data_IF_504925391599
#
_entry.id   IF_504925391599
#
_cell.length_a   1.000
_cell.length_b   1.000
_cell.length_c   1.000
_cell.angle_alpha   90.00
_cell.angle_beta   90.00
_cell.angle_gamma   90.00
#
_symmetry.space_group_name_H-M   'P 1'
#
loop_
_entity.id
_entity.type
_entity.pdbx_description
1 polymer ?
#
# COMPACT_ATOMS: atom_id res chain seq x y z
N UNK A 1 -5.36 -7.53 -38.52
CA UNK A 1 -5.23 -8.98 -39.63
C UNK A 1 -3.98 -9.81 -39.27
N UNK A 2 -4.43 -10.62 -39.34
CA UNK A 2 -3.89 -12.13 -38.90
C UNK A 2 -2.22 -12.28 -39.47
N UNK A 3 -1.26 -13.07 -38.95
CA UNK A 3 -0.49 -13.44 -39.17
C UNK A 3 -0.31 -13.91 -40.41
N UNK A 4 -1.05 -14.85 -40.75
CA UNK A 4 -1.07 -15.71 -41.99
C UNK A 4 -1.57 -14.47 -42.77
N UNK A 5 -2.42 -13.82 -43.01
CA UNK A 5 -3.22 -12.91 -43.95
C UNK A 5 -1.71 -11.75 -44.39
N UNK A 6 -1.29 -11.13 -43.20
CA UNK A 6 -0.15 -10.19 -43.50
C UNK A 6 0.97 -10.81 -44.47
N UNK A 7 1.17 -12.57 -43.72
CA UNK A 7 1.90 -12.59 -44.92
C UNK A 7 2.14 -13.70 -46.24
N UNK A 8 0.52 -13.43 -46.42
CA UNK A 8 0.04 -14.35 -47.64
C UNK A 8 0.50 -13.44 -48.97
N UNK A 9 1.21 -14.23 -49.64
CA UNK A 9 1.84 -13.94 -50.87
C UNK A 9 1.20 -14.30 -51.89
N UNK A 10 0.81 -14.17 -53.11
CA UNK A 10 0.44 -15.34 -53.95
C UNK A 10 1.13 -14.69 -55.23
N UNK A 11 1.46 -15.55 -56.49
CA UNK A 11 1.97 -15.37 -57.65
C UNK A 11 1.24 -16.40 -58.46
N UNK A 12 1.12 -15.94 -59.37
CA UNK A 12 0.77 -16.65 -60.58
C UNK A 12 1.73 -16.77 -62.26
N UNK A 13 1.91 -17.71 -63.11
CA UNK A 13 2.00 -17.77 -64.50
C UNK A 13 1.85 -17.33 -64.97
N UNK A 14 0.25 -17.23 -65.00
CA UNK A 14 -0.31 -16.19 -65.98
C UNK A 14 -0.87 -17.92 -67.38
N UNK A 15 -0.33 -18.84 -67.08
CA UNK A 15 -0.22 -19.64 -67.90
C UNK A 15 -1.48 -21.06 -67.18
N UNK A 16 -1.53 -21.96 -66.35
CA UNK A 16 -2.06 -22.25 -65.47
C UNK A 16 -1.60 -22.60 -63.80
N UNK A 17 -0.88 -21.83 -63.56
CA UNK A 17 -0.37 -22.26 -61.90
C UNK A 17 -0.40 -20.62 -61.18
N UNK A 18 -0.74 -21.00 -59.71
CA UNK A 18 -0.95 -20.09 -58.36
C UNK A 18 -0.10 -20.77 -57.58
N UNK A 19 0.99 -20.27 -57.32
CA UNK A 19 1.60 -20.30 -55.36
C UNK A 19 1.66 -19.41 -54.57
N UNK A 20 0.91 -19.28 -53.88
CA UNK A 20 1.05 -18.49 -52.44
C UNK A 20 1.81 -19.32 -51.60
N UNK A 21 2.58 -18.15 -50.95
CA UNK A 21 3.05 -18.38 -49.70
C UNK A 21 2.70 -17.76 -48.43
N UNK A 22 2.91 -18.54 -47.11
CA UNK A 22 2.07 -17.99 -46.25
C UNK A 22 2.88 -18.45 -44.44
N UNK A 23 2.48 -17.59 -43.41
CA UNK A 23 3.32 -17.60 -42.62
C UNK A 23 2.58 -18.09 -41.14
N UNK A 24 2.36 -18.98 -40.15
CA UNK A 24 1.62 -19.40 -39.49
C UNK A 24 3.13 -19.60 -38.18
N UNK A 25 2.39 -18.99 -36.46
CA UNK A 25 3.02 -19.62 -35.28
C UNK A 25 3.50 -20.68 -35.61
N UNK A 26 4.26 -21.27 -35.11
CA UNK A 26 4.66 -22.55 -34.61
C UNK A 26 3.45 -23.08 -33.43
N UNK A 27 3.50 -22.92 -32.27
CA UNK A 27 2.63 -23.17 -30.94
C UNK A 27 0.98 -22.78 -31.22
N UNK A 28 1.02 -22.32 -32.36
CA UNK A 28 -0.55 -21.53 -32.92
C UNK A 28 -0.93 -22.99 -33.61
N UNK A 29 0.00 -23.33 -34.55
CA UNK A 29 -0.29 -24.44 -35.58
C UNK A 29 -0.38 -25.56 -34.88
N UNK A 30 0.25 -26.11 -33.70
CA UNK A 30 0.12 -27.26 -32.56
C UNK A 30 -1.03 -26.84 -32.34
N UNK A 31 -1.64 -26.27 -31.69
CA UNK A 31 -3.13 -26.10 -31.33
C UNK A 31 -4.35 -25.95 -31.85
N UNK A 32 -4.25 -24.83 -33.31
CA UNK A 32 -5.01 -25.01 -34.38
C UNK A 32 -4.59 -24.75 -35.68
N UNK A 33 -4.65 -25.74 -36.65
CA UNK A 33 -3.95 -24.76 -37.95
C UNK A 33 -5.04 -24.48 -39.08
N UNK A 34 -4.48 -23.22 -39.72
CA UNK A 34 -5.07 -23.04 -40.46
C UNK A 34 -4.62 -23.18 -42.11
N UNK A 35 -6.27 -23.21 -42.76
CA UNK A 35 -6.53 -23.68 -44.23
C UNK A 35 -6.42 -22.42 -44.89
N UNK A 36 -5.51 -22.51 -45.80
CA UNK A 36 -5.49 -21.65 -46.84
C UNK A 36 -6.69 -21.74 -48.00
N UNK A 37 -8.06 -21.31 -47.84
CA UNK A 37 -8.80 -21.30 -49.67
C UNK A 37 -9.10 -20.34 -50.47
N UNK A 38 -9.37 -20.62 -51.41
CA UNK A 38 -9.81 -19.54 -52.35
C UNK A 38 -11.48 -19.18 -52.39
N UNK A 39 -11.68 -18.42 -51.76
CA UNK A 39 -12.86 -17.70 -51.88
C UNK A 39 -13.98 -18.26 -52.75
N UNK A 40 -13.62 -17.86 -53.84
CA UNK A 40 -14.90 -17.66 -55.10
C UNK A 40 -15.50 -19.43 -55.69
N UNK A 41 -14.40 -20.32 -55.45
CA UNK A 41 -14.29 -21.77 -55.72
C UNK A 41 -14.90 -22.28 -54.21
N UNK A 42 -14.73 -21.24 -53.03
CA UNK A 42 -14.53 -22.25 -51.76
C UNK A 42 -13.35 -23.68 -51.76
N UNK A 43 -12.68 -23.55 -52.34
CA UNK A 43 -11.42 -24.32 -52.81
C UNK A 43 -10.57 -24.71 -51.79
N UNK A 44 -10.21 -25.37 -51.14
CA UNK A 44 -9.10 -25.71 -50.35
C UNK A 44 -7.84 -25.85 -51.18
N UNK A 45 -6.78 -24.52 -50.70
CA UNK A 45 -5.04 -24.62 -51.27
C UNK A 45 -4.63 -26.18 -50.87
N UNK A 46 -3.96 -26.75 -51.70
CA UNK A 46 -2.75 -27.53 -51.29
C UNK A 46 -1.81 -26.92 -50.94
N UNK A 47 -1.55 -27.06 -49.20
CA UNK A 47 -0.34 -26.53 -48.50
C UNK A 47 0.62 -27.17 -48.32
N UNK A 48 2.12 -27.11 -48.59
CA UNK A 48 3.09 -28.17 -47.71
C UNK A 48 3.56 -26.84 -47.15
N UNK A 49 4.32 -27.95 -45.95
CA UNK A 49 5.45 -26.96 -45.28
C UNK A 49 6.85 -26.66 -45.90
N UNK A 50 7.53 -25.53 -45.74
CA UNK A 50 8.77 -25.27 -46.68
C UNK A 50 9.65 -25.82 -45.66
N UNK A 51 10.70 -27.31 -46.12
CA UNK A 51 11.86 -27.70 -45.13
C UNK A 51 12.88 -26.89 -45.63
N UNK A 52 13.52 -26.96 -44.62
CA UNK A 52 14.40 -25.41 -43.88
C UNK A 52 15.96 -25.32 -45.31
N UNK A 53 16.13 -25.98 -46.44
CA UNK A 53 16.93 -25.90 -47.22
C UNK A 53 16.96 -24.47 -48.51
N UNK A 54 16.17 -23.56 -48.38
CA UNK A 54 16.58 -21.85 -48.80
C UNK A 54 16.12 -21.26 -47.99
N UNK A 55 17.15 -20.34 -47.59
CA UNK A 55 17.39 -19.42 -47.62
C UNK A 55 17.17 -18.81 -46.31
N UNK A 56 18.14 -17.68 -45.48
CA UNK A 56 17.89 -17.46 -44.30
C UNK A 56 16.85 -16.28 -44.19
N UNK A 57 16.35 -15.98 -42.84
CA UNK A 57 15.16 -14.61 -42.34
C UNK A 57 14.13 -15.33 -41.95
N UNK A 58 13.74 -16.53 -41.81
CA UNK A 58 12.55 -16.37 -41.34
C UNK A 58 12.92 -17.37 -39.53
N UNK A 59 12.31 -16.25 -38.73
CA UNK A 59 12.59 -16.66 -37.17
C UNK A 59 11.67 -17.53 -36.90
N UNK A 60 12.93 -18.88 -36.27
CA UNK A 60 12.53 -20.31 -35.66
C UNK A 60 11.21 -20.45 -35.17
N UNK A 61 10.33 -19.57 -34.58
CA UNK A 61 9.05 -19.62 -34.03
C UNK A 61 7.96 -19.58 -35.57
N UNK A 62 7.95 -19.06 -36.62
CA UNK A 62 7.28 -19.62 -37.76
C UNK A 62 7.13 -20.48 -38.73
N UNK A 63 6.12 -20.93 -38.62
CA UNK A 63 5.90 -22.43 -39.96
C UNK A 63 5.42 -21.34 -41.43
N UNK A 64 6.86 -21.27 -42.34
CA UNK A 64 6.15 -21.11 -44.23
C UNK A 64 5.68 -22.11 -44.47
N UNK A 65 4.38 -21.98 -45.09
CA UNK A 65 3.40 -22.56 -45.91
C UNK A 65 3.82 -22.49 -47.75
N UNK A 66 3.91 -23.46 -48.45
CA UNK A 66 3.88 -23.10 -49.94
C UNK A 66 2.63 -23.68 -50.31
N UNK A 67 1.88 -22.87 -51.17
CA UNK A 67 0.34 -23.78 -51.73
C UNK A 67 0.76 -23.67 -53.17
N UNK A 68 0.10 -24.82 -53.86
CA UNK A 68 -0.08 -24.36 -55.64
C UNK A 68 -1.41 -25.09 -55.33
N UNK A 69 -1.80 -24.34 -56.50
CA UNK A 69 -3.08 -24.57 -57.22
C UNK A 69 -3.49 -24.22 -59.13
N UNK A 70 -3.74 -24.92 -59.34
CA UNK A 70 -4.11 -24.86 -61.12
C UNK A 70 -5.62 -24.39 -61.18
N UNK A 71 -5.61 -23.44 -62.05
CA UNK A 71 -6.49 -22.54 -62.73
C UNK A 71 -6.35 -22.31 -64.18
N UNK A 72 -7.89 -22.64 -65.37
CA UNK A 72 -7.62 -22.94 -66.13
C UNK A 72 -8.03 -21.43 -67.14
N UNK A 73 -7.71 -20.69 -66.14
CA UNK A 73 -8.49 -19.24 -66.69
C UNK A 73 -7.56 -18.16 -65.91
N UNK A 74 -7.20 -16.93 -66.77
CA UNK A 74 -6.47 -15.36 -66.45
C UNK A 74 -6.45 -14.80 -67.01
N UNK A 75 -7.10 -13.24 -66.48
CA UNK A 75 -7.68 -12.43 -67.26
C UNK A 75 -7.62 -10.77 -66.80
N UNK A 76 -7.64 -9.94 -67.32
CA UNK A 76 -7.62 -8.22 -67.17
C UNK A 76 -8.71 -8.10 -66.37
N UNK A 77 -8.87 -7.89 -65.15
CA UNK A 77 -9.82 -7.60 -64.17
C UNK A 77 -10.29 -8.85 -63.59
N UNK A 78 -9.97 -9.91 -63.80
CA UNK A 78 -10.50 -10.92 -62.83
C UNK A 78 -9.50 -10.99 -61.22
N UNK A 79 -10.64 -10.85 -60.54
CA UNK A 79 -10.02 -10.79 -58.93
C UNK A 79 -9.70 -11.84 -57.87
N UNK A 80 -8.86 -12.28 -57.58
CA UNK A 80 -8.88 -13.27 -56.50
C UNK A 80 -9.11 -12.87 -54.94
N UNK A 81 -9.64 -13.91 -54.58
CA UNK A 81 -10.10 -13.70 -53.12
C UNK A 81 -9.62 -14.60 -52.62
N UNK A 82 -8.48 -14.65 -51.71
CA UNK A 82 -8.00 -16.19 -50.77
C UNK A 82 -8.72 -15.85 -49.09
N UNK A 83 -8.77 -16.45 -48.44
CA UNK A 83 -8.61 -16.48 -46.94
C UNK A 83 -8.29 -17.74 -46.43
N UNK A 84 -8.49 -17.35 -45.09
CA UNK A 84 -8.35 -18.52 -44.03
C UNK A 84 -9.09 -19.07 -42.92
N UNK A 85 -9.40 -20.68 -43.11
CA UNK A 85 -9.81 -20.70 -41.89
C UNK A 85 -9.39 -22.42 -40.98
N UNK A 86 -9.48 -21.95 -39.99
CA UNK A 86 -9.01 -22.90 -38.58
C UNK A 86 -9.26 -24.28 -39.33
N UNK A 87 -9.03 -25.49 -39.24
CA UNK A 87 -9.19 -26.88 -39.34
C UNK A 87 -9.83 -27.58 -38.29
N UNK A 88 -10.18 -26.53 -37.09
CA UNK A 88 -11.12 -27.13 -36.44
C UNK A 88 -12.17 -25.86 -36.00
N UNK A 89 -13.41 -26.74 -35.58
CA UNK A 89 -13.94 -25.38 -35.37
C UNK A 89 -14.48 -24.85 -33.43
N UNK A 90 -14.07 -23.90 -33.53
CA UNK A 90 -14.04 -23.01 -32.47
C UNK A 90 -14.97 -21.78 -31.89
N UNK A 91 -15.72 -22.63 -31.18
CA UNK A 91 -17.22 -22.23 -31.71
C UNK A 91 -17.44 -22.11 -29.42
N UNK A 92 -18.25 -20.96 -29.04
CA UNK A 92 -18.94 -20.97 -27.52
C UNK A 92 -20.17 -20.09 -28.31
N UNK A 93 -20.80 -21.22 -27.23
CA UNK A 93 -22.20 -20.94 -27.49
C UNK A 93 -22.82 -20.46 -26.11
N UNK A 94 -23.97 -19.58 -25.85
CA UNK A 94 -24.09 -19.44 -24.13
C UNK A 94 -26.01 -19.73 -24.24
N UNK A 95 -27.06 -19.86 -23.66
CA UNK A 95 -27.88 -19.29 -23.45
C UNK A 95 -28.34 -18.66 -22.55
N UNK A 96 -28.64 -17.34 -22.14
CA UNK A 96 -28.11 -16.23 -20.99
C UNK A 96 -30.26 -16.30 -20.84
N UNK A 97 -29.99 -16.74 -19.14
CA UNK A 97 -31.47 -15.76 -18.79
C UNK A 97 -31.28 -14.45 -18.49
N UNK A 98 -32.11 -13.63 -19.16
CA UNK A 98 -31.69 -12.25 -18.59
C UNK A 98 -32.13 -12.40 -17.20
N UNK A 99 -33.18 -12.63 -16.68
CA UNK A 99 -33.84 -12.83 -15.08
C UNK A 99 -32.60 -13.40 -14.00
N UNK A 100 -32.23 -14.05 -14.57
CA UNK A 100 -30.66 -14.68 -13.75
C UNK A 100 -29.44 -14.29 -14.13
N UNK A 101 -29.46 -13.14 -15.20
CA UNK A 101 -27.77 -12.83 -15.04
C UNK A 101 -28.06 -11.22 -15.50
N UNK A 102 -28.69 -10.73 -13.98
CA UNK A 102 -28.61 -9.49 -14.23
C UNK A 102 -27.32 -8.63 -13.22
N UNK A 103 -26.78 -8.13 -13.80
CA UNK A 103 -25.70 -7.33 -13.22
C UNK A 103 -26.14 -5.43 -13.42
N UNK A 104 -26.15 -5.03 -12.06
CA UNK A 104 -26.72 -3.95 -11.74
C UNK A 104 -25.87 -2.96 -12.73
N UNK A 105 -26.23 -1.56 -12.91
CA UNK A 105 -25.04 -0.55 -12.92
C UNK A 105 -24.93 0.09 -11.97
N UNK A 106 -23.27 0.55 -11.48
CA UNK A 106 -23.20 1.12 -10.37
C UNK A 106 -23.80 2.41 -10.12
N UNK A 107 -23.95 2.39 -8.80
CA UNK A 107 -24.10 3.63 -7.95
C UNK A 107 -23.48 4.54 -8.64
N UNK A 108 -24.67 5.90 -8.53
CA UNK A 108 -23.81 7.33 -8.48
C UNK A 108 -24.21 8.19 -7.60
N UNK A 109 -23.33 9.12 -7.85
CA UNK A 109 -23.55 10.33 -6.69
C UNK A 109 -23.48 10.28 -5.36
N UNK A 110 -22.28 9.23 -5.16
CA UNK A 110 -22.10 8.69 -3.96
C UNK A 110 -21.27 10.14 -3.44
N UNK A 111 -22.29 10.74 -1.95
CA UNK A 111 -21.51 11.58 -0.99
C UNK A 111 -21.59 11.30 0.22
N UNK A 112 -20.85 12.01 1.12
CA UNK A 112 -20.74 11.63 2.63
C UNK A 112 -21.40 13.39 3.05
N UNK A 113 -22.29 13.40 4.09
CA UNK A 113 -22.62 14.67 5.10
C UNK A 113 -22.39 14.50 6.34
N UNK A 114 -22.17 15.33 6.81
CA UNK A 114 -22.09 15.84 8.58
C UNK A 114 -23.25 15.78 9.12
N UNK A 115 -23.90 15.11 10.12
CA UNK A 115 -25.03 14.96 10.66
C UNK A 115 -25.19 16.29 11.86
N UNK A 116 -26.25 17.15 12.13
CA UNK A 116 -26.51 17.57 13.33
C UNK A 116 -26.04 16.84 14.79
N UNK A 117 -26.25 15.59 14.86
CA UNK A 117 -25.78 14.45 15.88
C UNK A 117 -24.85 14.06 15.87
N UNK A 118 -23.94 14.66 14.82
CA UNK A 118 -22.60 13.95 14.85
C UNK A 118 -22.26 12.58 14.44
N UNK A 119 -23.38 12.36 13.68
CA UNK A 119 -22.75 10.70 12.80
C UNK A 119 -22.65 11.42 11.16
N UNK A 120 -22.18 10.62 10.01
CA UNK A 120 -22.23 10.52 8.56
C UNK A 120 -23.63 10.03 8.26
N UNK A 121 -23.60 11.37 7.45
CA UNK A 121 -24.91 10.63 6.52
C UNK A 121 -24.35 10.38 4.73
N UNK A 122 -24.51 9.17 4.20
CA UNK A 122 -24.42 8.48 3.24
C UNK A 122 -25.02 8.14 2.07
N UNK A 123 -25.16 9.36 1.08
CA UNK A 123 -26.35 9.04 -0.08
C UNK A 123 -25.91 8.77 -1.37
N UNK A 124 -26.19 8.38 -1.87
CA UNK A 124 -25.89 7.81 -3.43
C UNK A 124 -27.62 7.85 -4.21
N UNK A 125 -27.41 7.29 -5.89
CA UNK A 125 -28.63 7.08 -6.54
C UNK A 125 -28.62 5.91 -7.51
N UNK A 126 -29.54 5.47 -7.64
CA UNK A 126 -29.62 4.26 -8.01
C UNK A 126 -29.37 5.36 -9.94
N UNK A 127 -29.01 4.50 -10.69
CA UNK A 127 -28.75 4.83 -12.18
C UNK A 127 -30.26 4.64 -13.18
N UNK A 128 -30.65 5.77 -13.82
CA UNK A 128 -31.43 5.43 -14.47
C UNK A 128 -31.95 4.51 -15.19
N UNK A 129 -30.87 3.73 -15.81
CA UNK A 129 -30.94 2.54 -16.67
C UNK A 129 -31.82 0.80 -15.51
N UNK A 130 -31.13 1.41 -14.84
CA UNK A 130 -31.63 0.29 -12.99
C UNK A 130 -33.00 1.01 -12.52
N UNK A 131 -33.63 1.58 -12.65
CA UNK A 131 -34.86 2.35 -12.30
C UNK A 131 -35.80 1.24 -11.99
N UNK A 132 -36.32 0.12 -13.11
CA UNK A 132 -36.99 -0.90 -13.25
C UNK A 132 -36.73 -2.03 -11.99
N UNK A 133 -35.53 -1.68 -11.32
CA UNK A 133 -34.42 -2.51 -10.66
C UNK A 133 -34.48 -1.68 -8.58
N UNK A 134 -34.90 -0.59 -8.87
CA UNK A 134 -34.59 0.57 -7.48
C UNK A 134 -35.18 -0.06 -6.27
N UNK A 135 -36.27 -0.77 -6.33
CA UNK A 135 -37.38 -1.23 -5.26
C UNK A 135 -36.49 -2.68 -4.80
N UNK A 136 -35.79 -3.49 -5.29
CA UNK A 136 -35.73 -4.12 -5.27
C UNK A 136 -33.77 -4.69 -5.42
N UNK A 137 -32.99 -3.58 -4.99
CA UNK A 137 -31.54 -3.65 -5.08
C UNK A 137 -31.37 -4.10 -3.89
N UNK A 138 -30.59 -4.55 -3.59
CA UNK A 138 -29.82 -4.26 -2.09
C UNK A 138 -28.50 -4.29 -2.39
N UNK A 139 -28.03 -3.08 -1.54
CA UNK A 139 -26.65 -2.20 -2.01
C UNK A 139 -25.78 -2.94 -0.83
N UNK A 140 -24.34 -2.91 -0.92
CA UNK A 140 -23.24 -2.84 -0.12
C UNK A 140 -22.29 -1.79 -0.02
N UNK A 141 -22.24 -1.51 1.06
CA UNK A 141 -21.78 0.05 1.42
C UNK A 141 -20.43 -0.35 2.47
N UNK A 142 -19.09 -0.55 1.71
CA UNK A 142 -17.95 -0.47 1.89
C UNK A 142 -17.01 0.64 2.63
N UNK A 143 -16.06 0.62 3.85
CA UNK A 143 -15.60 1.80 4.20
C UNK A 143 -14.55 1.44 5.01
N UNK A 144 -14.09 2.05 4.69
CA UNK A 144 -12.08 2.09 5.23
C UNK A 144 -11.59 3.38 5.44
N UNK A 145 -10.08 3.31 6.43
CA UNK A 145 -9.25 4.56 6.69
C UNK A 145 -8.72 4.62 5.46
N UNK A 146 -8.13 5.55 4.88
CA UNK A 146 -7.47 6.29 3.58
C UNK A 146 -6.17 4.60 3.42
N UNK A 147 -5.79 4.72 4.93
CA UNK A 147 -4.19 3.91 4.22
C UNK A 147 -5.07 2.28 5.05
N UNK A 148 -5.79 1.84 4.99
CA UNK A 148 -5.90 0.65 4.89
C UNK A 148 -6.01 -0.21 3.79
N UNK A 149 -6.39 -1.23 3.81
CA UNK A 149 -6.58 -2.51 2.55
C UNK A 149 -8.03 -2.51 2.74
N UNK A 150 -8.24 -2.43 1.44
CA UNK A 150 -10.10 -3.18 1.07
C UNK A 150 -10.66 -4.66 1.77
N UNK A 151 -9.61 -5.32 1.66
CA UNK A 151 -9.47 -6.31 2.40
C UNK A 151 -10.19 -6.56 3.63
N UNK A 152 -9.73 -5.53 5.11
CA UNK A 152 -10.63 -5.31 6.48
C UNK A 152 -11.11 -4.23 6.19
N UNK A 153 -11.96 -4.15 5.11
CA UNK A 153 -12.73 -2.49 5.60
C UNK A 153 -13.92 -3.10 5.56
N UNK A 154 -14.59 -2.22 6.72
CA UNK A 154 -16.28 -2.86 7.40
C UNK A 154 -17.48 -2.42 5.86
N UNK A 155 -18.01 -4.06 5.63
CA UNK A 155 -18.76 -4.02 4.78
C UNK A 155 -20.59 -3.74 5.32
N UNK A 156 -21.46 -3.22 5.16
CA UNK A 156 -22.44 -2.91 5.45
C UNK A 156 -23.44 -3.36 4.31
N UNK A 157 -24.71 -4.38 4.67
CA UNK A 157 -25.49 -4.45 3.55
C UNK A 157 -26.89 -4.14 3.88
N UNK A 158 -27.62 -3.66 2.99
CA UNK A 158 -28.73 -2.67 2.86
C UNK A 158 -29.39 -3.17 1.69
N UNK A 159 -30.84 -3.32 2.47
CA UNK A 159 -31.72 -3.44 1.05
C UNK A 159 -32.59 -2.07 1.06
N UNK A 160 -32.95 -2.00 -0.27
CA UNK A 160 -33.71 -0.78 -0.59
C UNK A 160 -33.62 0.66 -0.06
N UNK A 161 -32.50 1.00 -0.08
CA UNK A 161 -32.10 2.35 0.32
C UNK A 161 -30.94 2.69 -0.38
N UNK A 162 -31.19 4.19 -0.58
CA UNK A 162 -30.43 4.78 -1.22
C UNK A 162 -29.71 5.75 -0.44
N UNK A 163 -29.51 5.68 1.27
CA UNK A 163 -28.22 6.34 2.24
C UNK A 163 -28.11 4.93 3.50
N UNK A 164 -27.24 5.78 4.11
CA UNK A 164 -26.53 4.56 5.20
C UNK A 164 -26.24 6.14 5.96
N UNK A 165 -26.46 5.85 7.35
CA UNK A 165 -25.58 6.71 8.36
C UNK A 165 -24.89 5.62 9.23
N UNK A 166 -23.64 6.34 9.10
CA UNK A 166 -22.41 5.48 9.98
C UNK A 166 -22.69 6.49 11.26
N UNK A 167 -22.00 6.30 12.44
CA UNK A 167 -22.55 6.01 14.08
C UNK A 167 -20.92 7.03 14.00
N UNK A 168 -20.69 8.16 14.81
CA UNK A 168 -19.71 8.41 15.32
C UNK A 168 -18.52 7.84 16.25
N UNK A 169 -19.43 6.85 17.10
CA UNK A 169 -18.97 5.75 17.68
C UNK A 169 -17.71 4.80 17.11
N UNK A 170 -18.48 4.19 15.70
CA UNK A 170 -17.91 3.23 15.11
C UNK A 170 -16.62 3.79 14.20
N UNK A 171 -16.17 5.20 14.18
CA UNK A 171 -15.79 6.16 13.80
C UNK A 171 -14.37 6.69 14.77
N UNK A 172 -12.93 6.25 13.98
CA UNK A 172 -11.45 6.69 14.76
C UNK A 172 -11.77 8.55 14.45
N UNK A 173 -11.58 9.04 15.41
CA UNK A 173 -11.60 10.81 15.84
C UNK A 173 -10.44 11.29 14.53
N UNK A 174 -10.20 12.27 13.82
CA UNK A 174 -9.39 12.99 13.26
C UNK A 174 -8.71 11.79 12.71
N UNK A 175 -9.40 11.38 11.58
CA UNK A 175 -9.17 10.05 10.72
C UNK A 175 -9.59 10.35 9.30
N UNK A 176 -9.00 10.08 8.16
CA UNK A 176 -9.41 10.20 7.25
C UNK A 176 -9.86 8.38 6.30
N UNK A 177 -11.43 8.80 6.22
CA UNK A 177 -12.06 7.66 5.42
C UNK A 177 -12.38 7.71 4.09
N UNK A 178 -12.49 6.55 3.28
CA UNK A 178 -12.85 6.24 1.84
C UNK A 178 -14.22 5.35 2.36
N UNK A 179 -14.80 5.35 1.05
CA UNK A 179 -16.63 4.95 0.83
C UNK A 179 -16.45 4.52 -0.13
N UNK A 180 -17.14 3.54 -0.74
CA UNK A 180 -17.91 3.16 -2.12
C UNK A 180 -19.00 1.98 -1.80
N UNK A 181 -19.65 1.93 -2.96
CA UNK A 181 -20.98 1.50 -2.72
C UNK A 181 -21.23 0.67 -3.81
N UNK A 182 -21.85 -0.53 -4.37
CA UNK A 182 -22.09 -1.36 -5.13
C UNK A 182 -23.28 -1.81 -4.84
N UNK A 183 -24.23 -2.02 -6.28
CA UNK A 183 -25.63 -2.55 -6.33
C UNK A 183 -25.27 -4.61 -6.76
N UNK A 184 -27.10 -5.30 -5.98
CA UNK A 184 -27.25 -6.02 -6.80
C UNK A 184 -28.46 -6.87 -6.85
N UNK A 185 -29.18 -7.40 -7.28
CA UNK A 185 -30.46 -7.48 -7.47
C UNK A 185 -30.99 -8.28 -5.81
N UNK A 186 -31.90 -7.60 -4.93
CA UNK A 186 -32.35 -8.70 -3.91
C UNK A 186 -32.60 -9.74 -3.98
N UNK A 187 -32.48 -10.91 -2.69
CA UNK A 187 -32.29 -11.90 -2.41
C UNK A 187 -34.43 -12.54 -3.18
N UNK A 188 -34.91 -11.57 -2.89
CA UNK A 188 -36.27 -11.80 -3.05
C UNK A 188 -37.29 -11.37 -4.51
N UNK A 189 -36.18 -10.54 -5.31
CA UNK A 189 -36.26 -9.53 -6.13
C UNK A 189 -37.19 -10.40 -7.36
N UNK A 190 -36.62 -11.98 -7.26
CA UNK A 190 -37.27 -12.80 -8.80
C UNK A 190 -36.24 -12.83 -9.69
N UNK A 191 -35.27 -11.83 -9.57
CA UNK A 191 -34.19 -11.39 -10.59
C UNK A 191 -32.69 -12.07 -9.31
N UNK A 192 -31.91 -12.43 -10.56
CA UNK A 192 -30.31 -13.02 -9.79
C UNK A 192 -29.71 -12.50 -10.80
N UNK A 193 -27.74 -12.11 -10.09
CA UNK A 193 -26.76 -11.76 -10.71
C UNK A 193 -26.04 -11.29 -10.18
N UNK A 194 -24.72 -11.14 -10.10
CA UNK A 194 -23.63 -10.47 -9.44
C UNK A 194 -23.71 -9.37 -9.50
N UNK A 195 -23.13 -8.96 -8.24
CA UNK A 195 -22.67 -7.38 -8.37
C UNK A 195 -22.35 -6.45 -9.35
N UNK A 196 -23.14 -5.31 -9.13
CA UNK A 196 -22.46 -4.01 -10.31
C UNK A 196 -20.82 -4.06 -9.63
N UNK A 197 -20.37 -2.97 -10.99
CA UNK A 197 -18.90 -2.41 -10.57
C UNK A 197 -19.30 -1.30 -9.08
N UNK A 198 -17.61 -1.35 -8.31
CA UNK A 198 -18.14 -0.45 -7.26
C UNK A 198 -18.62 1.10 -7.71
N UNK A 199 -19.20 1.80 -7.06
CA UNK A 199 -19.05 3.48 -7.42
C UNK A 199 -17.62 3.91 -7.40
N UNK A 200 -18.03 5.46 -7.86
CA UNK A 200 -16.32 6.20 -7.71
C UNK A 200 -16.52 6.59 -6.09
N UNK A 201 -15.24 6.37 -5.36
CA UNK A 201 -14.85 6.70 -3.93
C UNK A 201 -15.43 7.74 -3.24
N UNK A 202 -16.34 7.82 -2.27
CA UNK A 202 -16.23 9.27 -1.15
C UNK A 202 -15.20 9.50 -0.13
N UNK A 203 -14.84 10.29 -0.02
CA UNK A 203 -13.76 10.68 1.07
C UNK A 203 -14.27 11.41 2.00
N UNK A 204 -14.34 11.22 3.24
CA UNK A 204 -14.62 12.99 3.98
C UNK A 204 -13.22 12.29 5.63
N UNK A 205 -13.57 13.02 6.52
CA UNK A 205 -12.53 13.33 7.23
C UNK A 205 -13.67 13.31 9.12
N UNK A 206 -13.12 12.78 10.04
CA UNK A 206 -13.79 12.84 10.70
C UNK A 206 -13.00 14.09 11.93
N UNK A 207 -14.12 14.60 12.77
CA UNK A 207 -13.74 15.82 13.31
C UNK A 207 -12.61 15.02 14.37
N UNK A 208 -11.65 16.11 14.85
CA UNK A 208 -10.42 15.99 15.80
C UNK A 208 -11.12 16.04 17.16
N UNK A 209 -10.73 14.42 17.42
CA UNK A 209 -10.89 14.47 19.33
C UNK A 209 -10.57 15.63 19.97
N UNK A 210 -9.87 15.49 21.56
CA UNK A 210 -8.87 15.91 22.00
C UNK A 210 -7.89 15.52 21.57
N UNK A 211 -6.88 16.11 20.50
CA UNK A 211 -5.80 15.26 19.50
C UNK A 211 -4.48 15.50 20.39
N UNK A 212 -4.60 14.86 21.92
CA UNK A 212 -3.59 14.67 22.78
C UNK A 212 -3.78 13.46 23.17
N UNK A 213 -4.91 12.81 23.13
CA UNK A 213 -4.71 11.29 23.71
C UNK A 213 -4.99 10.58 22.38
N UNK A 214 -4.38 9.01 22.84
CA UNK A 214 -4.19 7.74 22.52
C UNK A 214 -5.20 7.58 22.16
N UNK A 215 -5.95 6.94 20.60
CA UNK A 215 -7.17 6.52 20.43
C UNK A 215 -7.11 5.05 19.68
N UNK A 216 -7.93 4.47 19.50
CA UNK A 216 -8.09 3.26 18.63
C UNK A 216 -7.78 2.10 19.67
N UNK A 217 -7.68 2.31 21.01
CA UNK A 217 -6.54 0.98 21.55
C UNK A 217 -8.05 -0.20 21.46
N UNK A 218 -7.31 -0.91 21.03
CA UNK A 218 -8.36 -2.44 20.26
C UNK A 218 -6.74 -3.72 20.86
N UNK A 219 -7.61 -4.05 21.56
CA UNK A 219 -6.95 -6.09 22.40
C UNK A 219 -7.65 -7.20 21.33
N UNK A 220 -6.76 -7.84 21.24
CA UNK A 220 -7.22 -9.26 20.23
C UNK A 220 -6.46 -10.40 20.97
N UNK A 221 -7.60 -11.12 21.78
CA UNK A 221 -6.82 -12.26 22.24
C UNK A 221 -6.86 -13.50 21.50
N UNK A 222 -5.89 -14.40 21.05
CA UNK A 222 -5.82 -15.50 20.21
C UNK A 222 -6.71 -16.78 20.54
N UNK A 223 -6.82 -16.41 21.64
CA UNK A 223 -7.25 -18.31 22.04
C UNK A 223 -6.67 -18.94 22.73
N UNK A 224 -5.70 -18.92 22.85
CA UNK A 224 -4.22 -19.11 23.59
C UNK A 224 -3.97 -18.83 24.61
N UNK A 225 -2.55 -18.13 24.45
CA UNK A 225 -1.92 -17.48 25.86
C UNK A 225 -1.52 -15.92 25.16
N UNK A 226 -2.02 -14.66 24.62
CA UNK A 226 -1.75 -14.07 24.16
C UNK A 226 -2.70 -12.74 23.41
N UNK A 227 -2.93 -12.38 24.43
CA UNK A 227 -3.73 -10.46 24.12
C UNK A 227 -3.00 -9.51 23.47
N UNK A 228 -3.23 -9.53 22.28
CA UNK A 228 -2.15 -8.32 21.52
C UNK A 228 -3.38 -6.99 21.82
N UNK A 229 -2.16 -6.04 22.37
CA UNK A 229 -3.08 -4.99 22.14
C UNK A 229 -1.88 -3.73 20.95
N UNK A 230 -3.31 -2.76 20.59
CA UNK A 230 -2.41 -1.42 19.46
C UNK A 230 -3.45 -0.49 19.92
N UNK A 231 -2.58 0.87 19.36
CA UNK A 231 -3.08 1.94 20.05
C UNK A 231 -2.94 2.88 18.65
N UNK A 232 -2.97 3.98 18.46
CA UNK A 232 -2.42 5.35 17.79
C UNK A 232 -1.87 6.53 18.90
N UNK A 233 -0.85 7.16 18.43
CA UNK A 233 -0.61 8.23 18.73
C UNK A 233 -0.61 9.50 17.77
N UNK A 234 -0.31 10.63 17.88
CA UNK A 234 -0.18 11.67 17.24
C UNK A 234 1.49 11.21 16.64
N UNK A 235 2.36 11.18 15.42
CA UNK A 235 3.48 11.72 15.34
C UNK A 235 4.55 12.23 16.18
N UNK A 236 4.06 13.99 15.83
CA UNK A 236 4.73 14.73 16.53
C UNK A 236 4.63 14.83 18.29
N UNK A 237 3.78 13.68 18.31
CA UNK A 237 3.93 13.66 20.31
C UNK A 237 4.96 12.44 20.61
N UNK A 238 5.41 11.81 19.96
CA UNK A 238 5.98 10.14 20.25
C UNK A 238 7.47 10.94 20.45
N UNK A 239 7.98 12.42 19.72
CA UNK A 239 9.12 12.66 19.99
C UNK A 239 9.64 13.15 21.11
N UNK A 240 8.42 13.53 22.34
CA UNK A 240 8.22 14.09 23.38
C UNK A 240 8.10 13.23 24.97
N UNK A 241 7.11 12.48 24.06
CA UNK A 241 6.25 11.58 25.41
C UNK A 241 6.16 10.02 24.67
N UNK A 242 6.60 9.01 25.67
CA UNK A 242 6.52 7.66 25.51
C UNK A 242 5.47 7.28 26.32
N UNK A 243 4.84 6.78 25.14
CA UNK A 243 2.92 6.01 25.40
C UNK A 243 2.98 4.53 26.42
N UNK A 244 3.31 3.74 26.93
CA UNK A 244 3.31 2.73 27.69
C UNK A 244 1.70 1.77 27.73
N UNK A 245 1.47 0.54 27.36
CA UNK A 245 0.66 0.03 28.14
C UNK A 245 0.50 -0.84 29.00
N UNK A 246 -0.53 -0.40 30.45
CA UNK A 246 -0.39 -0.94 31.44
C UNK A 246 -1.88 -1.55 31.54
N UNK A 247 -1.31 -2.91 32.20
CA UNK A 247 -2.87 -3.96 32.63
C UNK A 247 -2.47 -4.77 33.92
N UNK A 248 -4.29 -5.06 33.81
CA UNK A 248 -4.13 -5.92 35.33
C UNK A 248 -4.83 -6.63 34.75
N UNK A 249 -4.68 -8.00 35.60
CA UNK A 249 -5.44 -9.27 34.98
C UNK A 249 -6.44 -9.66 35.94
N UNK A 250 -6.44 -9.07 37.33
CA UNK A 250 -7.65 -8.62 38.26
C UNK A 250 -8.09 -7.33 38.28
N UNK A 251 -8.75 -7.07 38.92
CA UNK A 251 -9.45 -5.94 39.27
C UNK A 251 -8.48 -5.70 40.98
N UNK A 252 -7.91 -6.76 41.83
CA UNK A 252 -6.93 -6.48 42.93
C UNK A 252 -5.92 -7.47 42.71
N UNK A 253 -5.20 -7.45 41.07
CA UNK A 253 -4.33 -7.75 40.96
C UNK A 253 -3.21 -6.28 40.79
N UNK A 254 -2.28 -5.82 41.06
CA UNK A 254 -0.67 -4.98 40.61
C UNK A 254 -1.14 -4.97 39.00
N UNK A 255 -0.59 -3.54 38.69
CA UNK A 255 -0.88 -3.31 37.84
C UNK A 255 0.61 -3.20 36.95
N UNK A 256 0.59 -4.26 35.71
CA UNK A 256 1.73 -4.25 35.06
C UNK A 256 2.27 -3.50 33.54
N UNK A 257 3.24 -3.21 33.53
CA UNK A 257 4.01 -2.59 32.21
C UNK A 257 4.27 -3.49 30.78
N UNK A 258 3.41 -3.65 30.13
CA UNK A 258 3.55 -4.15 28.47
C UNK A 258 5.31 -3.89 28.19
N UNK A 259 5.98 -4.88 28.47
CA UNK A 259 6.93 -4.73 27.08
C UNK A 259 7.59 -5.90 26.38
N UNK A 260 8.06 -5.50 25.03
CA UNK A 260 8.16 -4.00 24.59
C UNK A 260 7.43 -3.76 23.04
N UNK A 261 6.93 -2.38 23.56
CA UNK A 261 5.90 -1.80 22.79
C UNK A 261 6.68 -1.63 21.17
N UNK A 262 6.05 -2.14 20.24
CA UNK A 262 6.51 -2.28 19.21
C UNK A 262 5.89 -1.26 18.30
N UNK A 263 6.50 -0.36 17.64
CA UNK A 263 5.99 0.74 16.65
C UNK A 263 6.28 -0.02 14.85
N UNK A 264 4.84 0.76 14.65
CA UNK A 264 4.95 0.71 13.02
C UNK A 264 4.09 2.15 12.53
N UNK A 265 5.03 2.89 11.69
CA UNK A 265 5.21 3.80 11.18
C UNK A 265 4.64 3.84 9.64
N UNK A 266 3.34 4.52 9.25
CA UNK A 266 2.90 4.53 8.08
C UNK A 266 2.85 5.80 7.35
N UNK A 267 3.36 5.32 6.31
CA UNK A 267 3.79 7.00 4.87
C UNK A 267 2.63 7.81 4.90
N UNK A 268 2.57 9.03 4.94
CA UNK A 268 1.48 9.82 4.43
C UNK A 268 0.45 10.34 5.85
N UNK A 269 0.25 9.54 6.94
CA UNK A 269 -0.33 9.31 8.16
C UNK A 269 0.03 10.28 9.18
N UNK A 270 -0.29 11.10 10.05
CA UNK A 270 -0.24 11.97 10.77
C UNK A 270 0.14 11.24 12.35
N UNK A 271 0.04 9.72 12.74
CA UNK A 271 -0.10 8.49 13.43
C UNK A 271 0.75 7.48 13.32
N UNK A 272 1.03 7.29 14.33
CA UNK A 272 1.68 5.90 14.72
C UNK A 272 0.93 5.11 15.24
N UNK A 273 1.12 3.76 14.90
CA UNK A 273 0.23 2.69 15.80
C UNK A 273 1.53 2.14 16.81
N UNK A 274 1.40 2.18 17.92
CA UNK A 274 2.20 0.81 18.42
C UNK A 274 0.90 -0.32 19.17
N UNK A 275 1.88 -1.53 19.50
CA UNK A 275 1.98 -2.45 19.75
C UNK A 275 2.52 -3.09 20.90
N UNK A 276 1.56 -4.04 21.90
CA UNK A 276 2.34 -4.68 22.93
C UNK A 276 1.24 -6.22 22.94
N UNK A 277 2.18 -7.59 23.43
CA UNK A 277 1.71 -8.54 23.46
C UNK A 277 1.77 -8.72 24.89
N UNK A 278 0.87 -8.93 25.72
CA UNK A 278 0.31 -9.87 26.58
C UNK A 278 0.29 -11.11 27.09
N UNK A 279 1.21 -11.54 27.74
CA UNK A 279 0.93 -13.18 27.94
C UNK A 279 -0.18 -13.40 29.24
N UNK A 280 -1.15 -13.74 28.47
CA UNK A 280 -2.33 -14.26 29.21
C UNK A 280 -2.28 -15.32 30.20
N UNK A 281 -2.56 -15.25 31.44
CA UNK A 281 -2.67 -16.44 32.36
C UNK A 281 -3.98 -17.10 32.54
N UNK A 282 -3.88 -18.19 32.86
CA UNK A 282 -5.55 -19.41 32.27
C UNK A 282 -6.22 -18.83 33.87
N UNK A 283 -6.04 -18.11 34.85
CA UNK A 283 -6.68 -17.74 35.82
C UNK A 283 -8.16 -16.83 35.56
N UNK A 284 -7.81 -15.61 34.51
CA UNK A 284 -8.34 -14.73 34.68
C UNK A 284 -9.04 -14.46 33.21
N UNK A 285 -10.55 -14.12 33.12
CA UNK A 285 -11.40 -14.06 31.83
C UNK A 285 -11.53 -12.37 31.44
N UNK A 286 -10.51 -11.36 32.36
CA UNK A 286 -11.17 -10.40 32.14
C UNK A 286 -9.97 -9.25 32.65
N UNK A 287 -9.47 -8.57 31.49
CA UNK A 287 -8.16 -7.74 31.69
C UNK A 287 -8.64 -6.24 31.53
N UNK A 288 -7.90 -5.52 32.39
CA UNK A 288 -8.28 -4.01 32.13
C UNK A 288 -7.00 -3.38 31.47
N UNK A 289 -6.80 -2.60 30.64
CA UNK A 289 -6.35 -2.01 29.48
C UNK A 289 -6.17 -0.60 29.67
N UNK A 290 -5.28 -0.46 30.08
CA UNK A 290 -4.77 1.27 29.79
C UNK A 290 -3.62 1.58 28.89
N UNK A 291 -3.66 2.92 28.03
CA UNK A 291 -2.25 3.70 27.70
C UNK A 291 -2.40 4.66 28.44
N UNK A 292 -1.08 5.20 28.86
CA UNK A 292 -1.02 6.31 29.46
C UNK A 292 0.97 6.95 29.37
N UNK A 293 0.84 7.99 29.37
CA UNK A 293 2.54 8.91 29.67
C UNK A 293 3.45 7.80 29.96
N UNK A 294 4.45 7.26 29.84
CA UNK A 294 5.05 6.79 30.68
C UNK A 294 5.97 7.74 31.12
N UNK A 295 6.49 7.90 32.85
CA UNK A 295 7.36 8.52 33.24
C UNK A 295 8.52 8.26 32.99
N UNK A 296 9.66 9.34 32.42
CA UNK A 296 11.07 8.89 31.82
C UNK A 296 12.10 9.67 33.17
N UNK A 297 12.90 8.76 33.42
CA UNK A 297 13.81 9.64 34.55
C UNK A 297 15.18 8.78 34.30
N UNK A 298 15.84 10.12 34.41
CA UNK A 298 17.57 9.83 34.53
C UNK A 298 17.78 10.19 35.64
N UNK A 299 19.21 9.01 36.18
CA UNK A 299 19.74 9.31 37.48
C UNK A 299 21.03 10.26 36.80
N UNK A 300 21.18 10.99 37.68
CA UNK A 300 21.96 12.50 37.78
C UNK A 300 22.70 12.38 38.76
N UNK A 301 24.29 11.37 39.03
CA UNK A 301 24.63 11.73 39.87
C UNK A 301 25.41 13.14 39.89
N UNK A 302 25.19 13.95 40.80
CA UNK A 302 25.96 15.57 40.43
C UNK A 302 26.88 15.73 41.34
N UNK A 303 27.82 14.76 41.49
CA UNK A 303 29.18 14.35 42.02
C UNK A 303 30.23 14.18 41.16
N UNK A 304 29.85 13.31 39.85
CA UNK A 304 30.31 13.16 38.63
C UNK A 304 29.83 13.86 37.44
N UNK A 305 28.61 15.39 37.66
CA UNK A 305 28.40 15.69 36.59
C UNK A 305 28.75 17.59 36.61
N UNK A 306 29.81 17.63 37.68
CA UNK A 306 30.23 18.93 38.06
C UNK A 306 31.04 19.70 36.77
N UNK A 307 30.64 20.86 36.41
CA UNK A 307 31.26 21.82 35.61
C UNK A 307 31.32 22.94 36.84
N UNK A 308 32.80 23.21 37.13
CA UNK A 308 33.51 24.19 37.59
C UNK A 308 33.38 25.63 36.98
N UNK A 309 33.15 26.67 37.15
CA UNK A 309 33.46 27.86 37.10
C UNK A 309 34.72 28.20 36.19
N UNK A 310 35.00 29.04 35.29
CA UNK A 310 36.48 29.06 34.72
C UNK A 310 37.42 29.87 35.96
N UNK A 311 38.62 29.98 36.29
CA UNK A 311 39.49 30.32 37.26
C UNK A 311 38.92 32.01 36.86
N UNK A 312 39.23 32.70 38.17
CA UNK A 312 38.92 34.48 37.88
C UNK A 312 40.58 34.92 38.09
N UNK A 313 40.52 36.17 37.49
CA UNK A 313 41.93 36.79 38.09
C UNK A 313 43.09 36.39 37.30
N UNK A 314 43.17 35.45 36.16
CA UNK A 314 44.34 34.58 35.75
C UNK A 314 45.13 36.30 34.98
N UNK A 315 46.46 36.10 35.84
CA UNK A 315 47.64 36.92 35.75
C UNK A 315 48.76 36.78 35.29
N UNK A 316 49.95 37.33 34.51
CA UNK A 316 51.40 36.91 34.70
C UNK A 316 51.94 37.78 35.48
N UNK A 317 53.14 37.84 36.22
CA UNK A 317 53.78 38.70 36.92
C UNK A 317 55.44 37.96 36.47
N UNK A 318 56.17 39.18 35.97
CA UNK A 318 57.94 38.36 36.00
C UNK A 318 58.64 38.67 37.39
N UNK A 319 59.02 37.69 38.02
CA UNK A 319 59.74 37.85 38.79
C UNK A 319 61.61 38.63 38.59
N UNK A 320 61.83 39.05 39.76
CA UNK A 320 63.35 39.63 39.97
C UNK A 320 64.45 38.77 39.33
N UNK A 321 64.06 37.24 39.34
CA UNK A 321 65.12 36.20 38.40
C UNK A 321 64.74 35.83 37.32
N UNK A 322 63.97 36.60 36.59
CA UNK A 322 63.54 36.51 35.28
C UNK A 322 62.63 35.01 35.09
N UNK A 323 62.40 34.52 36.01
CA UNK A 323 60.87 33.90 35.56
C UNK A 323 59.76 34.31 35.70
N UNK A 324 58.47 33.72 34.79
CA UNK A 324 56.97 33.95 35.13
C UNK A 324 56.39 33.38 35.54
N UNK A 325 55.65 34.39 36.57
CA UNK A 325 54.73 33.47 37.52
C UNK A 325 53.31 33.30 36.99
N UNK A 326 52.38 32.37 36.63
CA UNK A 326 51.05 32.60 36.70
C UNK A 326 50.52 32.32 37.53
N UNK A 327 49.39 33.62 37.76
CA UNK A 327 48.22 33.09 39.52
C UNK A 327 47.13 33.44 38.40
N UNK A 328 46.00 32.83 39.40
CA UNK A 328 44.95 33.12 39.30
C UNK A 328 44.22 32.56 41.04
N UNK A 329 42.67 32.94 40.80
CA UNK A 329 41.81 32.93 41.82
C UNK A 329 41.21 31.28 41.32
N UNK A 330 41.59 30.64 42.78
CA UNK A 330 40.32 29.32 42.71
C UNK A 330 38.98 29.66 42.93
N UNK A 331 38.21 28.78 42.32
CA UNK A 331 36.92 28.88 42.64
C UNK A 331 36.66 28.60 43.81
N UNK A 332 35.77 29.23 45.08
CA UNK A 332 35.48 28.87 46.59
C UNK A 332 34.31 27.83 46.03
N UNK A 333 34.56 26.75 46.73
CA UNK A 333 33.30 25.62 47.03
C UNK A 333 32.84 25.53 48.14
N UNK A 334 31.63 25.16 48.42
CA UNK A 334 31.14 24.99 49.81
C UNK A 334 31.67 24.00 50.39
N UNK A 335 32.33 23.17 50.18
CA UNK A 335 33.12 21.42 50.59
C UNK A 335 34.44 21.98 50.66
N UNK A 336 35.38 22.13 51.43
CA UNK A 336 36.72 22.04 51.63
C UNK A 336 37.88 21.00 51.14
N UNK A 337 37.12 19.88 51.13
CA UNK A 337 37.43 18.20 51.05
C UNK A 337 37.89 17.97 48.92
N UNK A 338 37.15 19.26 48.39
CA UNK A 338 37.07 18.80 46.83
C UNK A 338 38.60 19.49 45.59
N UNK A 339 38.90 18.72 46.12
CA UNK A 339 40.43 19.50 44.68
C UNK A 339 40.08 19.57 43.83
N UNK A 340 40.54 21.00 43.76
CA UNK A 340 41.00 21.43 42.08
C UNK A 340 42.26 21.50 41.19
N UNK A 341 41.93 20.78 40.07
CA UNK A 341 43.11 20.61 39.10
C UNK A 341 43.41 21.52 38.07
N UNK A 342 44.08 22.12 37.35
CA UNK A 342 44.19 23.07 36.61
C UNK A 342 44.99 22.62 35.37
N UNK A 343 44.31 23.30 34.51
CA UNK A 343 45.12 22.66 33.01
C UNK A 343 45.78 24.13 32.52
N UNK A 344 46.97 24.44 32.18
CA UNK A 344 47.31 25.44 31.99
C UNK A 344 47.88 25.41 30.07
N UNK A 345 47.64 27.01 29.42
CA UNK A 345 47.85 26.60 27.82
C UNK A 345 48.94 27.74 27.97
N UNK A 346 49.86 27.89 27.11
CA UNK A 346 50.49 29.01 26.66
C UNK A 346 51.00 28.71 25.49
N UNK A 347 51.39 29.96 24.73
CA UNK A 347 51.97 30.16 23.35
C UNK A 347 52.70 31.36 23.09
N UNK A 348 53.46 31.29 22.12
CA UNK A 348 54.01 32.43 21.55
C UNK A 348 52.91 33.21 20.69
N UNK A 349 52.69 34.38 20.40
CA UNK A 349 52.01 35.30 19.12
C UNK A 349 52.14 35.07 18.12
N UNK A 350 51.40 34.81 17.38
CA UNK A 350 51.25 33.92 16.02
C UNK A 350 51.80 32.57 15.81
N UNK A 351 51.64 32.11 16.94
CA UNK A 351 51.82 30.11 16.48
C UNK A 351 51.65 29.39 17.24
N UNK A 352 49.67 29.43 17.27
CA UNK A 352 48.79 28.84 17.91
C UNK A 352 49.14 26.88 17.63
N UNK A 353 50.41 26.60 17.25
CA UNK A 353 50.18 25.34 16.74
C UNK A 353 51.23 24.78 17.68
N UNK A 354 51.76 25.34 18.74
CA UNK A 354 53.09 24.77 19.20
C UNK A 354 52.50 25.43 20.83
N UNK A 355 51.13 24.36 21.44
CA UNK A 355 50.82 24.91 22.73
C UNK A 355 52.11 24.00 23.71
N UNK A 356 52.02 24.53 24.91
CA UNK A 356 52.84 23.79 25.83
C UNK A 356 51.95 23.58 26.66
N UNK A 357 51.68 22.60 27.38
CA UNK A 357 50.62 22.18 28.46
C UNK A 357 51.32 21.69 29.56
N UNK A 358 50.88 22.27 30.73
CA UNK A 358 51.14 22.27 32.29
C UNK A 358 50.07 22.15 32.69
N UNK A 359 50.10 20.71 33.79
CA UNK A 359 49.35 20.36 34.96
C UNK A 359 48.98 20.81 35.79
N UNK A 360 48.13 21.59 36.62
CA UNK A 360 49.24 22.23 37.81
C UNK A 360 48.06 21.85 39.21
N UNK A 361 48.42 21.18 39.93
CA UNK A 361 47.23 20.86 41.18
C UNK A 361 47.52 22.18 41.95
N UNK A 362 46.21 22.69 42.92
CA UNK A 362 46.47 23.64 43.61
C UNK A 362 47.14 23.02 44.76
N UNK A 363 47.98 24.28 45.57
CA UNK A 363 48.12 23.55 46.64
C UNK A 363 47.26 24.15 47.45
#
# INVERSE_FOLDING_TARGET
>A
ESIPMKSLSCVNDYNSQVTCTWMEHSEAHDLVGMILYHRDDNKEMYCKRQTENDLRETPDVYVRWVCRHSTDYFGMGVEDIYGFKPNKMLQAELNVDLFQNVQPLPPQDLSVSLMTSGDFLLTWKTPDGSLMLGNVLEYEVTYKREWESWEGAVSLLLSNTTHCTLSREDLVPGSSYVTRVRARPGQDSGFSGPYSEWSMEASWKTPEGSGLQPRNLRCLFNGGDRLTCSWEVKKMITTSVLFGLFFRATPASEEEECSPVHEKTLPHIPYVVQSCEILVSNSSSQYNVSVRAKTEEKLIETYKNIQVLPPANVSVTATENQEYELRWVKHTMGYDFITQRYQVEYWENNQHEKVTLIKCRSR
#
